data_IF_917820440995
#
_entry.id   IF_917820440995
#
_cell.length_a   1.000
_cell.length_b   1.000
_cell.length_c   1.000
_cell.angle_alpha   90.00
_cell.angle_beta   90.00
_cell.angle_gamma   90.00
#
_symmetry.space_group_name_H-M   'P 1'
#
loop_
_entity.id
_entity.type
_entity.pdbx_description
1 polymer ?
#
# COMPACT_ATOMS: atom_id res chain seq x y z
N UNK A 1 10.51 1.91 -20.19
CA UNK A 1 9.45 1.19 -19.40
C UNK A 1 8.47 2.07 -18.64
N UNK A 2 9.28 2.33 -17.22
CA UNK A 2 7.93 3.26 -16.78
C UNK A 2 8.07 4.51 -17.17
N UNK A 3 9.04 5.41 -17.46
CA UNK A 3 9.43 6.88 -18.14
C UNK A 3 8.52 6.62 -19.40
N UNK A 4 8.45 6.01 -20.14
CA UNK A 4 7.49 5.52 -21.15
C UNK A 4 5.69 5.88 -20.81
N UNK A 5 5.75 5.54 -19.64
CA UNK A 5 4.53 5.40 -19.09
C UNK A 5 3.81 6.52 -18.44
N UNK A 6 4.76 7.45 -18.59
CA UNK A 6 4.56 8.90 -17.43
C UNK A 6 4.36 8.91 -16.16
N UNK A 7 5.32 7.76 -15.79
CA UNK A 7 5.49 7.40 -14.30
C UNK A 7 6.76 7.86 -14.02
N UNK A 8 6.54 8.48 -13.08
CA UNK A 8 7.77 8.48 -12.23
C UNK A 8 8.30 7.84 -11.22
N UNK A 9 9.66 7.17 -11.45
CA UNK A 9 10.10 5.87 -10.63
C UNK A 9 10.55 6.82 -8.99
N UNK A 10 9.97 6.21 -8.23
CA UNK A 10 9.93 6.96 -6.07
C UNK A 10 10.77 6.12 -5.76
N UNK A 11 11.28 4.72 -5.99
CA UNK A 11 12.32 3.71 -5.29
C UNK A 11 13.50 3.85 -5.53
N UNK A 12 14.51 3.92 -3.85
CA UNK A 12 15.54 4.37 -4.37
C UNK A 12 16.08 3.27 -4.56
N UNK A 13 17.45 3.75 -5.20
CA UNK A 13 18.68 2.16 -6.33
C UNK A 13 18.94 1.68 -5.18
N UNK A 14 19.22 0.71 -5.18
CA UNK A 14 20.06 -0.57 -4.28
C UNK A 14 21.09 0.15 -3.76
N UNK A 15 22.02 -0.52 -3.02
CA UNK A 15 23.20 -0.22 -2.80
C UNK A 15 24.50 -1.06 -3.93
N UNK A 16 23.99 -1.65 -4.26
CA UNK A 16 24.69 -2.27 -5.66
C UNK A 16 24.52 -2.14 -6.80
N UNK A 17 23.96 -0.98 -7.02
CA UNK A 17 23.11 -0.06 -8.15
C UNK A 17 24.16 1.13 -8.41
N UNK A 18 24.80 1.90 -9.21
CA UNK A 18 25.09 3.03 -9.69
C UNK A 18 23.72 3.72 -9.73
N UNK A 19 24.21 4.85 -8.78
CA UNK A 19 23.23 6.10 -8.35
C UNK A 19 23.27 6.75 -9.73
N UNK A 20 24.20 7.32 -10.33
CA UNK A 20 24.49 8.47 -11.33
C UNK A 20 23.96 8.05 -12.67
N UNK A 21 24.00 6.84 -12.49
CA UNK A 21 23.32 6.16 -14.03
C UNK A 21 22.03 6.11 -13.79
N UNK A 22 21.17 7.11 -12.81
CA UNK A 22 19.71 6.58 -12.81
C UNK A 22 18.82 7.93 -13.41
N UNK A 23 18.23 8.04 -14.28
CA UNK A 23 17.44 8.97 -15.39
C UNK A 23 16.94 9.76 -14.49
N UNK A 24 16.36 9.81 -13.46
CA UNK A 24 15.82 10.56 -12.34
C UNK A 24 16.17 10.94 -11.09
N UNK A 25 16.24 12.18 -10.31
CA UNK A 25 16.91 12.27 -8.95
C UNK A 25 15.88 11.63 -8.46
N UNK A 26 16.49 11.13 -6.98
CA UNK A 26 15.82 10.52 -6.42
C UNK A 26 14.59 11.35 -5.27
N UNK A 27 13.72 10.88 -5.13
CA UNK A 27 12.59 12.02 -4.46
C UNK A 27 12.43 11.51 -3.17
N UNK A 28 13.21 11.72 -1.64
CA UNK A 28 12.73 11.16 -0.69
C UNK A 28 11.57 11.28 0.41
N UNK A 29 11.29 12.72 -0.05
CA UNK A 29 10.04 13.19 0.44
C UNK A 29 8.81 12.39 0.16
N UNK A 30 8.45 11.99 -1.68
CA UNK A 30 7.60 11.73 -2.26
C UNK A 30 7.70 9.74 -2.41
N UNK A 31 8.98 9.22 -2.14
CA UNK A 31 9.23 8.06 -1.30
C UNK A 31 8.53 7.94 0.17
N UNK A 32 8.79 9.20 1.11
CA UNK A 32 8.17 8.51 2.24
C UNK A 32 6.59 8.10 2.83
N UNK A 33 5.67 8.68 1.13
CA UNK A 33 4.80 8.67 1.27
C UNK A 33 4.06 7.53 1.40
N UNK A 34 4.78 6.58 0.82
CA UNK A 34 4.50 5.00 0.72
C UNK A 34 4.07 4.48 2.16
N UNK A 35 4.20 5.03 3.29
CA UNK A 35 4.14 4.70 4.78
C UNK A 35 2.52 4.83 4.77
N UNK A 36 1.93 5.88 4.50
CA UNK A 36 0.25 5.87 4.23
C UNK A 36 0.24 4.28 4.02
N UNK A 37 0.43 3.92 2.70
CA UNK A 37 -0.13 2.71 2.07
C UNK A 37 0.68 1.39 2.50
N UNK A 38 1.53 1.42 3.23
CA UNK A 38 2.31 -0.26 4.20
C UNK A 38 1.44 0.39 5.39
N UNK A 39 1.17 0.76 6.02
CA UNK A 39 0.40 0.90 7.08
C UNK A 39 -1.34 0.41 7.27
N UNK A 40 -1.86 1.05 5.85
CA UNK A 40 -2.91 0.54 5.30
C UNK A 40 -2.99 -0.89 5.15
N UNK A 41 -1.70 -1.51 4.66
CA UNK A 41 -1.86 -2.52 4.24
C UNK A 41 -1.55 -3.70 5.79
N UNK A 42 -0.23 -2.96 6.40
CA UNK A 42 -0.08 -3.82 7.63
C UNK A 42 -1.66 -4.27 8.71
N UNK A 43 -2.28 -2.94 8.53
CA UNK A 43 -3.58 -3.20 9.61
C UNK A 43 -5.01 -3.60 8.81
N UNK A 44 -5.03 -3.80 7.20
CA UNK A 44 -5.60 -5.18 6.67
C UNK A 44 -5.15 -6.56 6.95
N UNK A 45 -3.66 -6.79 7.28
CA UNK A 45 -3.43 -7.70 7.70
C UNK A 45 -3.66 -8.73 8.87
N UNK A 46 -4.01 -7.65 9.99
CA UNK A 46 -4.80 -7.86 11.20
C UNK A 46 -6.11 -8.19 10.84
N UNK A 47 -7.04 -8.34 9.96
CA UNK A 47 -7.66 -8.80 9.35
C UNK A 47 -7.56 -10.18 8.66
N UNK A 48 -7.20 -11.30 9.20
CA UNK A 48 -7.15 -12.83 9.03
C UNK A 48 -8.43 -13.21 7.74
N UNK A 49 -9.30 -12.97 7.71
CA UNK A 49 -9.95 -13.11 6.33
C UNK A 49 -8.98 -12.42 5.28
N UNK A 50 -8.88 -11.28 5.42
CA UNK A 50 -8.18 -10.39 4.03
C UNK A 50 -6.71 -11.13 4.05
N UNK A 51 -5.99 -11.20 4.64
CA UNK A 51 -4.67 -11.68 5.08
C UNK A 51 -4.84 -13.27 4.32
N UNK A 52 -5.44 -14.03 4.56
CA UNK A 52 -5.42 -15.07 4.64
C UNK A 52 -6.07 -15.50 2.95
N UNK A 53 -6.56 -14.89 2.55
CA UNK A 53 -7.16 -14.91 1.36
C UNK A 53 -9.01 -16.02 1.68
N UNK A 54 -9.27 -15.97 2.56
CA UNK A 54 -10.32 -17.19 2.35
C UNK A 54 -11.06 -17.40 1.37
N UNK A 55 -11.95 -15.94 0.71
CA UNK A 55 -12.63 -16.37 -0.34
C UNK A 55 -12.32 -17.01 -1.26
N UNK A 56 -13.33 -17.14 -1.98
CA UNK A 56 -13.10 -18.43 -3.36
C UNK A 56 -12.99 -17.14 -4.31
N UNK A 57 -13.55 -16.30 -4.56
CA UNK A 57 -13.89 -15.70 -5.61
C UNK A 57 -13.69 -13.94 -5.37
N UNK A 58 -13.03 -13.84 -6.70
CA UNK A 58 -12.28 -12.24 -6.52
C UNK A 58 -13.79 -11.04 -5.84
N UNK A 59 -15.08 -11.44 -6.48
CA UNK A 59 -15.89 -10.69 -5.62
C UNK A 59 -16.48 -10.97 -4.51
N UNK A 60 -16.42 -11.39 -3.79
CA UNK A 60 -16.41 -12.06 -2.42
C UNK A 60 -15.03 -11.37 -1.73
N UNK A 61 -13.55 -11.34 -2.09
CA UNK A 61 -12.67 -11.18 -1.40
C UNK A 61 -12.75 -9.60 -1.75
N UNK A 62 -13.09 -9.24 -2.59
CA UNK A 62 -13.63 -7.12 -2.59
C UNK A 62 -14.43 -7.38 -1.30
N UNK A 63 -15.85 -8.18 -1.32
CA UNK A 63 -16.18 -7.54 -0.31
C UNK A 63 -15.98 -8.05 1.55
N UNK A 64 -15.26 -8.77 1.55
CA UNK A 64 -14.16 -8.44 2.75
C UNK A 64 -13.34 -7.52 2.60
N UNK A 65 -12.36 -7.24 1.97
CA UNK A 65 -12.15 -5.50 1.91
C UNK A 65 -12.97 -4.57 2.25
N UNK A 66 -13.84 -4.30 1.86
CA UNK A 66 -14.93 -3.41 1.93
C UNK A 66 -15.44 -3.42 3.47
N UNK A 67 -15.87 -4.70 3.85
CA UNK A 67 -16.33 -4.83 4.95
C UNK A 67 -15.17 -4.36 6.11
N UNK A 68 -14.22 -4.68 5.48
CA UNK A 68 -12.55 -4.14 6.53
C UNK A 68 -12.45 -2.83 7.05
N UNK A 69 -12.92 -2.20 5.56
CA UNK A 69 -12.89 -0.54 5.39
C UNK A 69 -13.65 -0.24 6.30
N UNK A 70 -15.24 -0.54 6.46
CA UNK A 70 -16.13 -0.37 7.27
C UNK A 70 -16.12 -0.66 8.94
N UNK A 71 -15.42 -1.64 9.07
CA UNK A 71 -15.27 -2.08 10.54
C UNK A 71 -14.21 -1.16 10.89
N UNK A 72 -13.56 -0.65 10.29
CA UNK A 72 -12.21 0.37 10.89
C UNK A 72 -12.61 2.01 11.11
N UNK A 73 -13.52 2.08 9.64
CA UNK A 73 -14.37 3.39 9.97
C UNK A 73 -15.37 3.64 11.07
N UNK A 74 -15.96 2.77 11.39
CA UNK A 74 -16.53 2.30 12.58
C UNK A 74 -16.24 2.91 14.15
N UNK A 75 -14.92 2.11 14.08
CA UNK A 75 -13.95 1.81 14.89
C UNK A 75 -13.41 3.72 15.57
N UNK A 76 -13.03 4.21 14.44
CA UNK A 76 -12.63 5.41 14.37
C UNK A 76 -13.55 6.68 14.65
N UNK A 77 -14.83 6.35 14.53
CA UNK A 77 -16.44 7.18 14.63
C UNK A 77 -17.02 6.73 15.85
N UNK A 78 -16.88 5.83 16.59
CA UNK A 78 -16.82 5.43 17.91
C UNK A 78 -15.18 5.45 18.83
N UNK A 79 -14.68 6.60 19.57
CA UNK A 79 -13.86 6.26 19.65
C UNK A 79 -14.53 5.87 21.14
N UNK A 80 -14.21 4.78 21.99
CA UNK A 80 -14.66 4.10 23.21
C UNK A 80 -14.64 5.27 24.25
N UNK A 81 -15.77 5.19 24.97
CA UNK A 81 -16.16 5.67 26.13
C UNK A 81 -14.25 5.00 27.24
#
# INVERSE_FOLDING_TARGET
>A
MLLEMDVTPVIPSKANEDRDARPVEFDKDRYRRRNIVERLIGWLKECRCVFARFEKTAINFAGMIKMAFIGRYLKILQPRL
#
